data_IF_043516027413
#
_entry.id   IF_043516027413
#
_cell.length_a   1.000
_cell.length_b   1.000
_cell.length_c   1.000
_cell.angle_alpha   90.00
_cell.angle_beta   90.00
_cell.angle_gamma   90.00
#
_symmetry.space_group_name_H-M   'P 1'
#
loop_
_entity.id
_entity.type
_entity.pdbx_description
1 polymer ?
#
# COMPACT_ATOMS: atom_id res chain seq x y z
N UNK A 1 -4.28 0.94 24.38
CA UNK A 1 -4.04 0.17 23.15
C UNK A 1 -4.97 -0.74 23.08
N UNK A 2 -6.01 -1.00 23.54
CA UNK A 2 -7.65 -1.61 23.19
C UNK A 2 -8.49 -1.40 22.06
N UNK A 3 -8.44 -0.37 22.14
CA UNK A 3 -9.47 0.56 20.86
C UNK A 3 -8.94 0.07 19.26
N UNK A 4 -7.95 -0.42 18.85
CA UNK A 4 -7.79 -1.00 17.82
C UNK A 4 -7.70 -2.52 17.43
N UNK A 5 -7.99 -2.93 18.39
CA UNK A 5 -8.95 -4.54 18.65
C UNK A 5 -9.94 -4.61 18.11
N UNK A 6 -10.41 -3.12 17.92
CA UNK A 6 -11.68 -3.41 16.78
C UNK A 6 -11.59 -4.36 15.54
N UNK A 7 -12.11 -5.55 14.98
CA UNK A 7 -11.96 -6.23 14.17
C UNK A 7 -11.65 -5.27 12.64
N UNK A 8 -10.33 -4.93 12.55
CA UNK A 8 -9.84 -4.15 11.41
C UNK A 8 -9.41 -5.77 10.33
N UNK A 9 -9.66 -5.78 9.61
CA UNK A 9 -9.56 -6.97 8.68
C UNK A 9 -8.69 -6.20 7.31
N UNK A 10 -8.79 -4.98 7.01
CA UNK A 10 -8.38 -4.49 5.94
C UNK A 10 -7.81 -2.71 6.52
N UNK A 11 -6.54 -2.73 5.93
CA UNK A 11 -5.78 -1.32 6.08
C UNK A 11 -5.43 -1.04 4.70
N UNK A 12 -5.65 0.11 4.26
CA UNK A 12 -5.59 0.87 3.50
C UNK A 12 -4.59 2.22 3.90
N UNK A 13 -3.08 2.01 3.30
CA UNK A 13 -2.06 2.45 3.74
C UNK A 13 -1.40 3.32 2.34
N UNK A 14 -2.07 5.07 2.67
CA UNK A 14 -1.44 5.82 1.30
C UNK A 14 0.13 6.57 2.01
N UNK A 15 1.04 6.36 1.25
CA UNK A 15 2.79 6.62 1.61
C UNK A 15 3.31 7.89 0.24
N UNK A 16 3.93 8.69 0.55
CA UNK A 16 4.33 8.96 -0.46
C UNK A 16 5.53 8.37 -1.13
N UNK A 17 5.62 8.17 -3.24
CA UNK A 17 6.39 8.15 -3.73
C UNK A 17 7.62 9.00 -3.68
N UNK A 18 8.77 8.86 -3.49
CA UNK A 18 10.12 9.83 -3.03
C UNK A 18 10.51 9.44 -4.50
N UNK A 19 10.74 8.57 -5.34
CA UNK A 19 11.09 8.79 -6.60
C UNK A 19 9.95 9.60 -7.55
N UNK A 20 10.77 9.83 -9.11
CA UNK A 20 9.87 10.42 -10.17
C UNK A 20 8.91 9.78 -10.04
N UNK A 21 7.35 9.94 -10.16
CA UNK A 21 6.02 9.25 -10.28
C UNK A 21 5.09 10.20 -10.09
N UNK A 22 3.79 10.21 -10.77
CA UNK A 22 2.45 10.78 -10.95
C UNK A 22 1.65 10.29 -10.62
N UNK A 23 0.44 10.46 -10.11
CA UNK A 23 -0.80 9.82 -9.93
C UNK A 23 -0.98 8.70 -8.73
N UNK A 24 -1.29 8.01 -8.70
CA UNK A 24 -1.58 6.45 -8.03
C UNK A 24 -0.76 5.67 -7.85
N UNK A 25 -0.23 4.78 -7.23
CA UNK A 25 1.09 4.28 -7.75
C UNK A 25 0.26 2.75 -6.69
N UNK A 26 0.40 1.23 -7.11
CA UNK A 26 0.49 0.06 -6.88
C UNK A 26 1.86 -0.53 -6.24
N UNK A 27 2.19 -1.63 -5.47
CA UNK A 27 3.26 -2.45 -5.97
C UNK A 27 3.24 -4.03 -6.81
N UNK A 28 4.29 -4.04 -7.37
CA UNK A 28 3.73 -5.12 -8.66
C UNK A 28 3.11 -6.25 -8.15
N UNK A 29 2.40 -6.83 -9.05
CA UNK A 29 1.61 -7.34 -9.12
C UNK A 29 1.96 -8.84 -8.57
N UNK A 30 3.13 -8.85 -8.61
CA UNK A 30 3.63 -10.62 -8.58
C UNK A 30 3.77 -10.31 -6.50
N UNK A 31 3.60 -9.24 -6.11
CA UNK A 31 3.75 -9.21 -4.47
C UNK A 31 2.84 -9.71 -4.03
N UNK A 32 3.00 -10.69 -2.89
CA UNK A 32 1.76 -10.88 -2.22
C UNK A 32 1.51 -10.66 -0.86
N UNK A 33 3.02 -9.87 -0.22
CA UNK A 33 3.14 -9.59 1.12
C UNK A 33 4.24 -8.67 1.41
N UNK A 34 3.91 -7.69 2.22
CA UNK A 34 5.81 -7.17 2.65
C UNK A 34 6.44 -7.76 3.89
N UNK A 35 7.67 -8.11 3.43
CA UNK A 35 7.98 -8.86 4.39
C UNK A 35 8.86 -8.29 5.50
N UNK A 36 8.88 -8.42 7.12
CA UNK A 36 9.86 -7.48 7.93
C UNK A 36 10.52 -8.84 8.66
N UNK A 37 11.43 -8.15 9.59
CA UNK A 37 12.28 -9.76 10.73
C UNK A 37 10.98 -9.71 11.61
N UNK A 38 10.07 -9.31 11.96
CA UNK A 38 8.67 -10.07 12.63
C UNK A 38 8.02 -10.51 12.14
N UNK A 39 7.91 -10.75 10.79
CA UNK A 39 6.83 -11.49 10.32
C UNK A 39 6.45 -10.47 9.00
N UNK A 40 5.64 -11.40 7.92
CA UNK A 40 5.17 -10.54 6.82
C UNK A 40 3.53 -10.51 7.41
N UNK A 41 3.60 -9.20 6.47
CA UNK A 41 1.83 -8.65 6.25
C UNK A 41 1.27 -8.92 5.15
N UNK A 42 0.58 -9.85 4.63
CA UNK A 42 0.11 -10.17 3.44
C UNK A 42 -0.61 -9.11 3.00
N UNK A 43 -0.58 -8.57 1.79
CA UNK A 43 -1.54 -8.19 0.56
C UNK A 43 -3.13 -8.22 0.61
N UNK A 44 -4.23 -7.69 0.04
CA UNK A 44 -5.41 -7.47 -0.73
C UNK A 44 -5.21 -7.97 -1.96
N UNK A 45 -4.34 -8.80 -2.64
CA UNK A 45 -4.92 -8.96 -3.96
C UNK A 45 -5.89 -8.90 -4.97
N UNK A 46 -7.36 -9.42 -4.16
CA UNK A 46 -8.13 -8.58 -4.82
C UNK A 46 -8.49 -7.45 -4.91
N UNK A 47 -8.32 -6.69 -3.94
CA UNK A 47 -8.25 -5.12 -3.67
C UNK A 47 -7.29 -4.46 -4.39
N UNK A 48 -6.15 -5.07 -4.68
CA UNK A 48 -5.35 -4.00 -5.40
C UNK A 48 -5.92 -4.54 -7.22
N UNK A 49 -6.22 -5.60 -7.32
CA UNK A 49 -6.64 -5.86 -8.96
C UNK A 49 -7.65 -5.01 -9.34
N UNK A 50 -8.83 -4.88 -8.15
CA UNK A 50 -9.94 -4.03 -8.44
C UNK A 50 -9.47 -2.64 -8.23
N UNK A 51 -8.85 -1.79 -7.63
CA UNK A 51 -7.93 -0.65 -8.20
C UNK A 51 -7.31 -0.94 -9.00
N UNK A 52 -6.55 -1.24 -9.85
CA UNK A 52 -5.70 -1.80 -11.18
C UNK A 52 -6.47 -1.40 -12.28
N UNK A 53 -7.57 -1.94 -12.27
CA UNK A 53 -8.64 -2.21 -13.09
C UNK A 53 -9.67 -0.83 -13.33
N UNK A 54 -9.87 -0.34 -12.60
CA UNK A 54 -10.13 1.15 -12.37
C UNK A 54 -9.61 2.14 -13.87
N UNK A 55 -8.01 2.00 -13.87
CA UNK A 55 -7.43 2.62 -14.65
C UNK A 55 -6.91 3.91 -13.87
N UNK A 56 -7.36 4.20 -12.83
CA UNK A 56 -6.67 5.18 -11.83
C UNK A 56 -5.73 4.80 -11.21
N UNK A 57 -4.37 4.04 -11.49
CA UNK A 57 -3.84 3.19 -10.36
C UNK A 57 -2.91 2.48 -11.30
N UNK A 58 -1.60 2.75 -11.23
CA UNK A 58 -0.35 2.68 -12.25
C UNK A 58 0.20 1.29 -11.06
N UNK A 59 1.32 0.67 -11.98
CA UNK A 59 2.02 -0.33 -10.72
C UNK A 59 3.18 0.21 -11.10
N UNK A 60 4.26 0.32 -9.77
CA UNK A 60 5.97 0.55 -9.64
C UNK A 60 6.24 -0.53 -10.32
N UNK A 61 7.22 -0.42 -11.16
CA UNK A 61 8.34 -1.45 -10.98
C UNK A 61 9.21 -1.93 -10.15
N UNK A 62 9.11 -3.41 -10.03
CA UNK A 62 10.09 -4.11 -8.62
C UNK A 62 11.20 -4.08 -8.21
N UNK A 63 12.15 -2.99 -8.94
CA UNK A 63 13.59 -2.65 -8.93
C UNK A 63 13.20 -1.36 -8.01
N UNK A 64 12.47 -0.51 -8.83
CA UNK A 64 12.47 0.84 -8.07
C UNK A 64 11.36 0.82 -6.67
N UNK A 65 10.52 -0.59 -6.26
CA UNK A 65 10.07 -0.46 -4.57
C UNK A 65 11.01 -0.70 -3.75
N UNK A 66 12.14 -1.84 -4.44
CA UNK A 66 12.54 -2.00 -3.34
C UNK A 66 14.03 -0.84 -3.16
N UNK A 67 14.03 0.47 -3.34
CA UNK A 67 14.68 1.38 -3.19
C UNK A 67 13.77 2.84 -2.62
N UNK A 68 12.39 2.30 -2.90
CA UNK A 68 11.55 3.30 -1.51
C UNK A 68 11.32 2.58 -0.20
N UNK A 69 10.93 3.88 0.64
CA UNK A 69 10.75 3.36 2.21
C UNK A 69 9.45 3.48 2.64
N UNK A 70 8.76 4.74 1.96
CA UNK A 70 7.70 5.35 3.00
C UNK A 70 6.81 4.22 3.28
N UNK A 71 6.50 3.03 2.48
CA UNK A 71 5.39 2.05 2.76
C UNK A 71 6.65 0.95 3.49
N UNK A 72 7.35 0.48 3.38
CA UNK A 72 8.43 -0.51 4.25
C UNK A 72 8.86 0.21 5.25
N UNK A 73 8.95 1.16 5.90
CA UNK A 73 9.49 1.68 7.61
C UNK A 73 7.68 1.71 8.42
N UNK A 74 6.55 1.52 7.76
CA UNK A 74 5.10 1.67 8.60
C UNK A 74 5.31 0.16 8.61
N UNK A 75 5.52 -0.52 7.79
CA UNK A 75 4.85 -2.43 8.08
C UNK A 75 5.27 -3.05 9.68
N UNK A 76 6.69 -2.56 10.15
CA UNK A 76 6.95 -3.51 11.26
C UNK A 76 6.00 -3.18 12.39
N UNK A 77 5.45 -1.65 12.64
CA UNK A 77 4.54 -1.23 13.27
C UNK A 77 3.48 -1.89 12.89
N UNK A 78 2.81 -1.70 11.43
CA UNK A 78 1.25 -2.12 11.01
C UNK A 78 1.37 -3.93 11.88
N UNK A 79 2.78 -4.69 11.63
CA UNK A 79 2.49 -6.23 11.57
C UNK A 79 2.40 -6.69 13.34
N UNK A 80 2.67 -5.70 14.63
CA UNK A 80 3.03 -5.25 16.00
C UNK A 80 1.39 -4.98 16.23
N UNK A 81 0.68 -4.00 15.41
CA UNK A 81 -0.73 -3.68 15.70
C UNK A 81 -1.62 -4.11 15.47
N UNK A 82 -1.96 -5.21 14.58
CA UNK A 82 -3.01 -5.71 13.32
C UNK A 82 -2.95 -6.86 14.00
N UNK A 83 -4.56 -7.13 13.74
CA UNK A 83 -4.83 -8.09 14.69
C UNK A 83 -4.13 -9.20 13.17
N UNK A 84 -4.09 -10.58 13.18
CA UNK A 84 -3.28 -11.66 13.15
C UNK A 84 -4.67 -11.82 11.51
N UNK A 85 -4.49 -11.75 9.99
CA UNK A 85 -5.17 -12.34 9.12
C UNK A 85 -5.77 -10.73 8.72
N UNK A 86 -5.33 -9.41 8.88
CA UNK A 86 -5.39 -8.65 8.57
C UNK A 86 -4.81 -8.19 7.38
N UNK A 87 -5.61 -7.78 6.43
CA UNK A 87 -4.80 -7.54 4.61
C UNK A 87 -4.71 -6.08 4.32
N UNK A 88 -3.08 -6.16 3.73
CA UNK A 88 -2.83 -4.80 3.83
C UNK A 88 -3.45 -4.01 1.52
N UNK A 89 -3.54 -2.52 1.75
CA UNK A 89 -3.69 -2.65 0.22
C UNK A 89 -3.01 -0.97 0.54
N UNK A 90 -1.65 -1.56 0.01
CA UNK A 90 -0.37 -0.11 -0.29
C UNK A 90 -0.90 1.02 -1.44
N UNK A 91 -0.63 1.92 -1.44
CA UNK A 91 -0.70 2.64 -2.39
C UNK A 91 0.61 4.15 -2.28
N UNK A 92 1.11 3.84 -3.26
CA UNK A 92 2.29 5.06 -3.23
C UNK A 92 1.21 5.86 -3.65
N UNK A 93 2.00 7.62 -3.29
CA UNK A 93 1.30 8.79 -3.82
C UNK A 93 2.44 9.39 -4.33
N UNK A 94 2.01 9.61 -5.96
CA UNK A 94 3.43 10.47 -6.75
C UNK A 94 2.77 11.71 -6.38
N UNK A 95 3.20 12.85 -7.13
CA UNK A 95 2.91 13.95 -7.26
C UNK A 95 1.48 14.17 -8.33
N UNK A 96 0.39 14.84 -7.37
CA UNK A 96 -0.89 14.75 -8.38
C UNK A 96 -1.18 16.30 -8.66
N UNK A 97 -1.75 16.38 -9.96
CA UNK A 97 -2.39 17.74 -10.34
C UNK A 97 -3.78 17.57 -9.72
N UNK A 98 -4.24 18.91 -10.42
CA UNK A 98 -5.11 19.34 -9.96
C UNK A 98 -6.65 18.47 -10.42
N UNK A 99 -6.09 18.44 -12.35
CA UNK A 99 -7.38 17.35 -12.54
C UNK A 99 -7.06 15.92 -12.11
N UNK A 100 -6.38 15.56 -11.45
CA UNK A 100 -6.27 14.04 -10.46
C UNK A 100 -7.55 14.38 -9.30
N UNK A 101 -7.87 15.53 -9.44
CA UNK A 101 -8.51 15.87 -8.10
C UNK A 101 -10.14 16.28 -8.40
N UNK A 102 -10.25 15.79 -9.79
CA UNK A 102 -11.44 16.99 -10.51
C UNK A 102 -13.12 16.04 -10.39
N UNK A 103 -12.76 14.52 -10.01
CA UNK A 103 -13.88 14.03 -9.62
C UNK A 103 -14.54 14.86 -8.42
N UNK A 104 -14.69 15.84 -8.19
CA UNK A 104 -15.47 16.34 -7.05
C UNK A 104 -16.09 17.95 -7.62
#
# INVERSE_FOLDING_TARGET
>A
MQALQRRVKRVLLLAPWHQEGFGLLLPPEEFTAFSTPIGSVPLDGEVLRALLSTGLYDTVPAAAEKDEHSIALQIPFLKTVLPEGTLLVPVYVGRLFKEDLSMY
#
